data_IF_236147345155
#
_entry.id   IF_236147345155
#
_cell.length_a   1.000
_cell.length_b   1.000
_cell.length_c   1.000
_cell.angle_alpha   90.00
_cell.angle_beta   90.00
_cell.angle_gamma   90.00
#
_symmetry.space_group_name_H-M   'P 1'
#
loop_
_entity.id
_entity.type
_entity.pdbx_description
1 polymer ?
#
# COMPACT_ATOMS: atom_id res chain seq x y z
N UNK A 1 -3.37 -17.55 6.60
CA UNK A 1 -3.13 -17.40 5.26
C UNK A 1 -2.09 -16.85 5.42
N UNK A 2 -1.00 -16.22 4.48
CA UNK A 2 0.33 -15.26 4.24
C UNK A 2 0.46 -14.62 3.12
N UNK A 3 0.83 -13.65 3.16
CA UNK A 3 0.78 -12.21 1.62
C UNK A 3 2.07 -13.05 1.24
N UNK A 4 1.48 -13.25 0.12
CA UNK A 4 3.22 -14.22 -0.99
C UNK A 4 4.43 -13.25 -1.13
N UNK A 5 4.36 -11.74 -0.99
CA UNK A 5 5.35 -10.90 -1.34
C UNK A 5 6.20 -10.44 -0.14
N UNK A 6 5.87 -10.45 1.01
CA UNK A 6 6.22 -10.29 2.26
C UNK A 6 6.32 -10.84 3.38
N UNK A 7 5.50 -12.35 3.32
CA UNK A 7 5.24 -13.15 3.91
C UNK A 7 4.18 -12.75 5.38
N UNK A 8 3.35 -12.00 5.74
CA UNK A 8 3.32 -11.61 6.47
C UNK A 8 1.73 -12.27 6.78
N UNK A 9 1.21 -12.66 7.87
CA UNK A 9 0.13 -13.25 8.04
C UNK A 9 -0.95 -12.20 7.75
N UNK A 10 -2.10 -12.93 7.23
CA UNK A 10 -3.30 -11.93 6.44
C UNK A 10 -4.30 -11.89 7.66
N UNK A 11 -5.28 -11.03 7.36
CA UNK A 11 -6.06 -10.84 8.36
C UNK A 11 -6.21 -10.72 10.02
N UNK A 12 -4.76 -10.38 10.25
CA UNK A 12 -4.55 -10.11 11.76
C UNK A 12 -5.21 -8.68 12.17
N UNK A 13 -6.34 -8.86 12.99
CA UNK A 13 -6.63 -7.96 13.70
C UNK A 13 -5.89 -6.79 14.39
N UNK A 14 -4.56 -7.22 14.61
CA UNK A 14 -3.52 -6.43 15.32
C UNK A 14 -2.68 -5.48 14.06
N UNK A 15 -2.84 -5.87 13.07
CA UNK A 15 -1.90 -5.18 12.02
C UNK A 15 -3.08 -4.40 10.96
N UNK A 16 -3.05 -3.23 11.14
CA UNK A 16 -3.94 -2.86 10.14
C UNK A 16 -3.49 -3.13 8.22
N UNK A 17 -2.32 -3.41 7.93
CA UNK A 17 -1.72 -3.53 6.98
C UNK A 17 -2.01 -4.92 6.50
N UNK A 18 -2.19 -5.76 7.09
CA UNK A 18 -2.72 -7.44 7.24
C UNK A 18 -3.75 -7.81 6.22
N UNK A 19 -4.49 -6.54 5.80
CA UNK A 19 -6.01 -7.09 5.26
C UNK A 19 -5.97 -7.68 3.88
N UNK A 20 -6.32 -8.59 3.99
CA UNK A 20 -6.15 -9.86 2.47
C UNK A 20 -7.29 -9.18 1.00
N UNK A 21 -6.60 -8.92 0.49
CA UNK A 21 -6.31 -8.48 -0.92
C UNK A 21 -6.61 -9.38 -2.03
N UNK A 22 -6.44 -10.61 -1.28
CA UNK A 22 -6.67 -12.22 -2.41
C UNK A 22 -5.87 -12.68 -2.42
N UNK A 23 -4.90 -12.92 -1.38
CA UNK A 23 -3.71 -13.54 -1.10
C UNK A 23 -2.16 -12.99 -0.99
N UNK A 24 -2.56 -11.41 -1.38
CA UNK A 24 -1.43 -10.29 -0.73
C UNK A 24 -2.09 -9.56 0.43
N UNK A 25 -1.20 -9.28 1.42
CA UNK A 25 -1.55 -8.07 2.25
C UNK A 25 -2.01 -6.63 1.72
N UNK A 26 -2.71 -5.68 1.85
CA UNK A 26 -2.96 -4.68 1.71
C UNK A 26 -1.41 -3.89 2.18
N UNK A 27 -0.81 -4.17 2.84
CA UNK A 27 0.73 -3.59 3.07
C UNK A 27 1.46 -3.23 1.98
N UNK A 28 1.43 -4.59 0.99
CA UNK A 28 2.30 -5.03 -0.37
C UNK A 28 1.25 -4.07 -1.81
N UNK A 29 -0.03 -4.18 -1.87
CA UNK A 29 -0.36 -4.02 -2.87
C UNK A 29 -1.10 -2.71 -2.66
N UNK A 30 -1.46 -2.11 -1.48
CA UNK A 30 -1.69 -0.59 -1.51
C UNK A 30 -0.30 0.30 -1.81
N UNK A 31 0.98 0.09 -1.66
CA UNK A 31 2.41 0.46 -1.95
C UNK A 31 2.50 0.17 -3.42
N UNK A 32 2.11 -1.04 -4.04
CA UNK A 32 2.48 -0.81 -5.15
C UNK A 32 1.80 -0.62 -5.83
N UNK A 33 0.18 -0.19 -5.93
CA UNK A 33 -0.75 0.27 -6.41
C UNK A 33 -0.72 1.91 -6.36
N UNK A 34 -0.08 2.05 -5.51
CA UNK A 34 -0.12 3.91 -5.28
C UNK A 34 1.47 4.22 -6.28
N UNK A 35 2.64 3.34 -5.98
CA UNK A 35 3.63 3.50 -7.22
C UNK A 35 2.92 3.40 -8.72
N UNK A 36 2.35 2.55 -8.94
CA UNK A 36 1.38 2.27 -10.15
C UNK A 36 0.35 3.72 -10.13
N UNK A 37 0.24 4.38 -9.55
CA UNK A 37 -0.08 6.05 -9.70
C UNK A 37 -1.87 5.59 -9.48
N UNK A 38 -2.57 4.65 -9.00
CA UNK A 38 -4.14 4.41 -8.76
C UNK A 38 -4.54 5.26 -7.24
N UNK A 39 -5.21 6.46 -7.64
CA UNK A 39 -5.22 7.20 -6.90
C UNK A 39 -5.80 7.03 -5.37
N UNK A 40 -6.69 6.14 -5.47
CA UNK A 40 -7.92 5.23 -4.02
C UNK A 40 -6.48 5.12 -3.07
N UNK A 41 -5.85 4.26 -3.70
CA UNK A 41 -4.65 3.33 -3.53
C UNK A 41 -3.53 4.50 -2.27
N UNK A 42 -2.98 5.63 -3.10
CA UNK A 42 -2.21 6.73 -3.27
C UNK A 42 -2.75 7.10 -2.07
N UNK A 43 -4.08 7.67 -1.95
CA UNK A 43 -5.41 8.12 -0.77
C UNK A 43 -4.83 7.49 0.46
N UNK A 44 -4.93 6.37 0.41
CA UNK A 44 -5.16 5.52 1.68
C UNK A 44 -3.78 5.13 2.00
N UNK A 45 -2.73 5.36 1.69
CA UNK A 45 -1.23 4.97 1.78
C UNK A 45 -0.77 6.15 2.39
N UNK A 46 -1.59 7.36 1.44
CA UNK A 46 -0.44 8.62 2.41
C UNK A 46 -1.39 8.78 3.77
N UNK A 47 -2.74 8.51 4.13
CA UNK A 47 -3.27 8.72 5.31
C UNK A 47 -2.60 7.84 6.52
N UNK A 48 -1.91 6.68 6.08
CA UNK A 48 -0.97 5.44 6.60
C UNK A 48 -0.32 5.67 6.97
N UNK A 49 0.84 6.66 6.28
CA UNK A 49 2.09 6.82 6.23
C UNK A 49 1.60 8.50 7.46
N UNK A 50 0.97 9.39 7.02
CA UNK A 50 0.78 10.70 7.86
C UNK A 50 0.57 9.97 9.62
N UNK A 51 -0.54 8.39 9.98
CA UNK A 51 -0.44 7.96 10.41
C UNK A 51 0.57 7.02 11.85
N UNK A 52 1.84 7.05 10.65
CA UNK A 52 2.87 6.46 11.15
C UNK A 52 2.51 5.00 10.92
N UNK A 53 1.78 4.15 10.10
CA UNK A 53 1.81 3.12 9.78
C UNK A 53 2.42 2.32 8.92
N UNK A 54 2.93 3.55 7.63
CA UNK A 54 4.23 3.74 6.98
C UNK A 54 5.42 4.13 7.12
N UNK A 55 6.19 3.66 8.18
CA UNK A 55 7.27 5.20 8.33
C UNK A 55 8.16 5.61 7.31
N UNK A 56 8.86 4.46 6.55
CA UNK A 56 9.78 4.49 5.30
C UNK A 56 8.62 4.68 3.88
N UNK A 57 7.50 4.69 4.10
CA UNK A 57 6.99 5.31 2.21
C UNK A 57 7.25 6.10 1.87
N UNK A 58 7.53 6.69 0.89
CA UNK A 58 7.61 8.05 0.08
C UNK A 58 6.20 8.20 -0.67
N UNK A 59 5.95 9.36 -0.72
CA UNK A 59 5.23 9.59 -2.03
C UNK A 59 6.01 9.07 -3.29
N UNK A 60 5.15 8.60 -4.45
CA UNK A 60 5.77 8.76 -5.49
C UNK A 60 5.51 9.10 -6.33
N UNK A 61 6.64 10.31 -6.70
CA UNK A 61 6.26 11.37 -7.85
C UNK A 61 5.56 10.89 -8.47
N UNK A 62 4.45 12.11 -8.96
CA UNK A 62 3.58 12.09 -10.45
C UNK A 62 4.52 12.30 -11.59
N UNK A 63 4.17 10.81 -11.99
CA UNK A 63 4.99 10.73 -13.52
C UNK A 63 4.22 11.67 -14.18
N UNK A 64 3.92 13.58 -14.18
CA UNK A 64 3.28 14.25 -15.27
C UNK A 64 4.34 13.61 -16.41
N UNK A 65 3.12 12.93 -17.52
CA UNK A 65 3.25 12.33 -18.57
C UNK A 65 3.15 13.66 -19.80
N UNK A 66 4.31 14.05 -20.00
CA UNK A 66 4.58 15.10 -21.00
C UNK A 66 3.92 15.04 -22.03
N UNK A 67 3.41 14.13 -22.46
CA UNK A 67 2.70 13.47 -24.13
C UNK A 67 0.99 14.05 -23.42
N UNK A 68 0.60 15.18 -23.55
CA UNK A 68 -0.71 15.52 -23.66
C UNK A 68 -0.42 17.24 -24.71
#
# INVERSE_FOLDING_TARGET
MKCSICGRTLNDPLDPLSGDCGGDCWGCIGEIEAEAGWEPSLTMVRKEHVSGLRPDWTEPEKKSNPRA
#
